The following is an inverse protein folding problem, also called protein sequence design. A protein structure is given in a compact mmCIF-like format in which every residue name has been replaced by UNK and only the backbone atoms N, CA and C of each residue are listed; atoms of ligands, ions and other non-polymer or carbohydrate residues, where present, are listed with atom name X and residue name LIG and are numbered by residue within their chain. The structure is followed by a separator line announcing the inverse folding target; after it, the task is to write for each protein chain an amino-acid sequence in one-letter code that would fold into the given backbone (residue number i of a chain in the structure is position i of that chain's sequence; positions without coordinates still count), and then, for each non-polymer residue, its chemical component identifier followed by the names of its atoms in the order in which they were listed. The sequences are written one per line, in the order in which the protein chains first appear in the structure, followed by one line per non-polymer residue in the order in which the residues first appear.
data_IF_587537640787
#
_entry.id   IF_587537640787
#
_cell.length_a   1.000
_cell.length_b   1.000
_cell.length_c   1.000
_cell.angle_alpha   90.00
_cell.angle_beta   90.00
_cell.angle_gamma   90.00
#
_symmetry.space_group_name_H-M   'P 1'
#
loop_
_entity.id
_entity.type
_entity.pdbx_description
1 polymer ?
#
# COMPACT_ATOMS: atom_id res chain seq x y z
N UNK A 1 -1.99 -48.81 13.61
CA UNK A 1 -1.33 -48.51 12.04
C UNK A 1 -1.72 -46.98 12.14
N UNK A 2 -0.48 -46.37 11.48
CA UNK A 2 -0.46 -44.53 11.89
C UNK A 2 -1.31 -43.87 10.70
N UNK A 3 -1.90 -42.66 11.08
CA UNK A 3 -2.45 -41.73 10.60
C UNK A 3 -1.62 -40.77 10.34
N UNK A 4 -0.95 -40.66 8.71
CA UNK A 4 -0.18 -39.66 8.45
C UNK A 4 -1.22 -38.56 8.46
N UNK A 5 -1.22 -37.70 9.19
CA UNK A 5 -1.59 -36.06 9.09
C UNK A 5 -0.55 -35.15 8.97
N UNK A 6 -0.14 -34.90 7.17
CA UNK A 6 0.83 -34.09 6.60
C UNK A 6 0.35 -32.81 7.32
N UNK A 7 0.10 -32.34 7.98
CA UNK A 7 0.22 -31.15 8.52
C UNK A 7 1.31 -30.07 7.41
N UNK A 8 0.62 -29.38 6.10
CA UNK A 8 1.06 -28.17 5.48
C UNK A 8 1.13 -27.16 6.61
N UNK A 9 2.90 -27.35 6.79
CA UNK A 9 3.82 -26.58 7.72
C UNK A 9 3.61 -25.04 6.52
N UNK A 10 2.49 -24.04 7.34
CA UNK A 10 2.00 -22.87 6.92
C UNK A 10 3.28 -22.04 6.35
N UNK A 11 4.19 -22.09 5.43
CA UNK A 11 4.94 -20.96 4.81
C UNK A 11 4.51 -19.69 5.31
N UNK A 12 5.70 -19.12 6.21
CA UNK A 12 5.54 -18.13 6.47
C UNK A 12 5.70 -16.73 5.83
N UNK A 13 4.57 -15.64 6.11
CA UNK A 13 4.03 -14.36 4.57
C UNK A 13 5.76 -14.06 3.93
N UNK A 14 6.71 -13.93 4.80
CA UNK A 14 8.12 -13.30 4.17
C UNK A 14 8.66 -14.90 3.39
N UNK A 15 8.35 -16.21 3.12
CA UNK A 15 9.39 -17.59 2.50
C UNK A 15 8.46 -17.29 1.34
N UNK A 16 7.20 -17.08 1.36
CA UNK A 16 6.58 -17.06 0.19
C UNK A 16 6.10 -15.87 -0.73
N UNK A 17 6.99 -14.49 0.24
CA UNK A 17 7.19 -13.32 -0.89
C UNK A 17 8.80 -13.74 -1.47
N UNK A 18 9.68 -14.46 -0.82
CA UNK A 18 10.92 -14.78 -0.82
C UNK A 18 10.83 -15.57 -2.87
N UNK A 19 9.69 -16.14 -2.80
CA UNK A 19 10.09 -17.59 -3.67
C UNK A 19 9.39 -16.76 -5.36
N UNK A 20 9.02 -15.35 -5.47
CA UNK A 20 8.85 -14.72 -6.73
C UNK A 20 9.95 -14.29 -6.70
N UNK A 21 9.91 -14.37 -8.63
CA UNK A 21 11.26 -13.44 -9.18
C UNK A 21 11.53 -12.14 -8.62
N UNK A 22 13.20 -11.54 -8.96
CA UNK A 22 13.37 -10.23 -8.78
C UNK A 22 12.81 -9.19 -10.35
N UNK A 23 12.26 -8.20 -9.92
CA UNK A 23 12.26 -7.34 -11.32
C UNK A 23 13.07 -6.89 -11.71
N UNK A 24 13.15 -6.75 -12.53
CA UNK A 24 14.71 -5.67 -13.64
C UNK A 24 14.04 -4.24 -13.11
N UNK A 25 15.01 -3.63 -13.51
CA UNK A 25 15.46 -1.71 -12.93
C UNK A 25 13.92 -0.92 -13.55
N UNK A 26 13.60 -1.00 -14.57
CA UNK A 26 12.32 -0.27 -14.90
C UNK A 26 10.58 -0.55 -14.28
N UNK A 27 10.53 -2.25 -14.19
CA UNK A 27 9.92 -2.44 -13.47
C UNK A 27 10.07 -2.27 -11.84
N UNK A 28 11.51 -1.66 -11.64
CA UNK A 28 11.12 -1.11 -10.20
C UNK A 28 10.68 -0.11 -9.62
N UNK A 29 11.00 0.84 -10.57
CA UNK A 29 10.24 2.35 -10.49
C UNK A 29 8.97 2.44 -9.91
N UNK A 30 8.16 1.66 -11.38
CA UNK A 30 6.47 1.06 -10.97
C UNK A 30 6.32 0.46 -9.75
N UNK A 31 7.26 -0.47 -9.34
CA UNK A 31 6.69 -1.19 -8.21
C UNK A 31 6.66 -0.09 -6.66
N UNK A 32 8.18 0.81 -6.93
CA UNK A 32 8.39 1.91 -5.36
C UNK A 32 6.89 2.07 -5.69
N UNK A 33 6.79 3.43 -7.03
CA UNK A 33 5.59 4.19 -6.79
C UNK A 33 4.21 3.62 -6.73
N UNK A 34 3.80 2.40 -6.94
CA UNK A 34 2.40 1.97 -6.38
C UNK A 34 2.52 1.30 -4.95
N UNK A 35 3.78 0.83 -4.25
CA UNK A 35 3.71 0.46 -3.25
C UNK A 35 3.57 2.11 -2.06
N UNK A 36 4.38 3.12 -2.62
CA UNK A 36 4.11 4.51 -1.85
C UNK A 36 2.50 4.59 -2.03
N UNK A 37 1.86 4.78 -3.18
CA UNK A 37 0.71 5.42 -3.19
C UNK A 37 -0.47 4.10 -2.54
N UNK A 38 -0.07 3.18 -2.48
CA UNK A 38 -0.80 2.15 -1.32
C UNK A 38 -0.81 2.27 -0.02
N UNK A 39 0.50 2.82 0.33
CA UNK A 39 0.30 3.30 1.89
C UNK A 39 -0.04 4.41 2.19
N UNK A 40 0.23 5.59 0.97
CA UNK A 40 -0.59 6.76 1.17
C UNK A 40 -1.90 6.45 1.34
N UNK A 41 -2.75 5.71 0.15
CA UNK A 41 -4.25 5.21 0.72
C UNK A 41 -4.52 5.05 1.91
N UNK A 42 -4.04 3.72 2.18
CA UNK A 42 -4.21 3.48 3.54
C UNK A 42 -3.85 4.27 5.12
N UNK A 43 -2.72 5.56 4.79
CA UNK A 43 -2.53 6.31 5.68
C UNK A 43 -3.60 7.35 5.86
N UNK A 44 -3.76 7.88 4.39
CA UNK A 44 -4.97 8.96 4.60
C UNK A 44 -6.65 8.73 4.90
N UNK A 45 -6.87 7.44 4.67
CA UNK A 45 -7.86 6.26 4.81
C UNK A 45 -8.22 6.29 6.57
N UNK A 46 -6.95 6.00 7.10
CA UNK A 46 -7.20 5.84 8.58
C UNK A 46 -6.41 6.31 9.71
N UNK A 47 -5.71 7.47 9.13
CA UNK A 47 -4.98 8.50 9.61
C UNK A 47 -3.67 7.71 10.88
N UNK A 48 -3.48 6.57 10.15
CA UNK A 48 -1.97 6.14 10.83
C UNK A 48 -0.93 6.82 10.57
N UNK A 49 -0.10 7.02 11.61
CA UNK A 49 1.13 7.59 10.88
C UNK A 49 2.32 6.53 10.69
N UNK A 50 3.74 7.28 11.03
CA UNK A 50 4.28 6.20 10.63
C UNK A 50 5.27 5.56 12.31
N UNK A 51 4.61 5.86 13.27
CA UNK A 51 4.66 4.78 14.45
C UNK A 51 4.12 3.94 14.06
N UNK A 52 3.00 3.81 13.54
CA UNK A 52 2.10 2.40 13.43
C UNK A 52 2.76 1.56 12.34
N UNK A 53 3.55 2.09 11.81
CA UNK A 53 4.24 1.52 10.90
C UNK A 53 5.53 0.84 11.12
N UNK A 54 5.94 1.67 12.42
CA UNK A 54 7.21 1.11 13.11
C UNK A 54 6.56 -0.18 13.75
N UNK A 55 5.42 0.35 14.96
CA UNK A 55 5.36 -0.95 15.43
C UNK A 55 4.54 -1.95 14.83
N UNK A 56 3.93 -1.94 13.65
CA UNK A 56 4.22 -2.93 12.86
C UNK A 56 5.20 -4.06 12.17
N UNK A 57 6.39 -3.44 11.64
CA UNK A 57 7.21 -3.74 11.29
C UNK A 57 7.94 -4.53 12.32
N UNK A 58 8.06 -3.95 13.85
CA UNK A 58 8.51 -4.64 15.13
C UNK A 58 7.37 -5.91 15.20
N UNK A 59 6.25 -5.94 15.61
CA UNK A 59 5.55 -6.82 15.37
C UNK A 59 6.04 -8.28 14.28
N UNK A 60 6.30 -7.80 13.14
CA UNK A 60 6.41 -8.57 11.88
C UNK A 60 8.04 -9.18 11.82
N UNK A 61 8.88 -8.77 13.02
CA UNK A 61 9.99 -9.15 12.72
C UNK A 61 11.54 -8.48 11.88
N UNK A 62 10.68 -7.10 10.95
CA UNK A 62 11.22 -7.06 10.06
C UNK A 62 12.07 -5.38 10.36
N UNK A 63 12.77 -5.29 11.90
CA UNK A 63 12.98 -4.01 11.87
C UNK A 63 14.27 -4.05 11.73
N UNK A 64 15.30 -4.72 11.28
CA UNK A 64 16.34 -4.89 10.97
C UNK A 64 16.31 -4.32 9.03
N UNK A 65 15.51 -3.93 8.97
CA UNK A 65 14.61 -3.64 7.17
C UNK A 65 14.23 -2.39 7.17
N UNK A 66 13.41 -1.91 8.64
CA UNK A 66 12.89 -0.83 8.62
C UNK A 66 12.89 -0.24 10.06
N UNK A 67 14.28 -0.09 10.69
CA UNK A 67 14.71 0.19 12.14
C UNK A 67 14.02 1.47 12.48
N UNK A 68 14.13 2.67 11.74
CA UNK A 68 13.82 3.52 12.51
C UNK A 68 12.75 4.63 11.26
N UNK A 69 12.18 5.64 12.07
CA UNK A 69 11.55 6.78 10.77
C UNK A 69 12.11 7.77 9.83
N UNK A 70 13.78 7.88 10.17
CA UNK A 70 14.76 7.67 9.07
C UNK A 70 14.52 7.06 7.63
N UNK A 71 14.87 5.62 8.36
CA UNK A 71 14.88 4.72 6.94
C UNK A 71 13.75 4.47 6.89
N UNK A 72 12.29 4.67 7.43
CA UNK A 72 11.12 4.30 6.65
C UNK A 72 10.88 5.78 5.65
N UNK A 73 11.16 6.48 6.31
CA UNK A 73 11.30 8.30 5.25
C UNK A 73 11.97 7.78 3.61
N UNK A 74 13.40 7.15 3.97
CA UNK A 74 13.99 6.68 2.87
C UNK A 74 13.11 6.10 2.05
N UNK A 75 13.10 4.58 2.49
CA UNK A 75 11.80 3.67 1.61
C UNK A 75 10.94 4.59 0.94
N UNK A 76 10.01 5.39 1.96
CA UNK A 76 8.87 6.29 0.69
C UNK A 76 9.82 6.81 -0.04
N UNK A 77 10.77 7.81 0.41
CA UNK A 77 11.61 8.64 -1.08
C UNK A 77 11.86 7.74 -2.04
N UNK A 78 11.85 6.66 -1.95
CA UNK A 78 12.29 5.92 -3.64
C UNK A 78 11.54 5.70 -4.76
N UNK A 79 10.23 6.67 -4.00
CA UNK A 79 9.09 6.58 -5.33
C UNK A 79 9.87 7.99 -6.14
N UNK A 80 9.91 7.58 -7.71
CA UNK A 80 10.59 8.40 -8.54
C UNK A 80 9.74 9.51 -8.48
N UNK A 81 8.34 9.59 -8.37
CA UNK A 81 7.21 10.84 -8.35
C UNK A 81 7.31 11.69 -6.78
N UNK A 82 8.07 11.25 -6.30
CA UNK A 82 8.43 12.32 -5.13
C UNK A 82 9.16 13.52 -5.30
N UNK A 83 8.70 14.50 -4.46
CA UNK A 83 9.90 16.11 -4.04
C UNK A 83 10.89 14.83 -3.68
N UNK A 84 11.88 15.18 -4.16
CA UNK A 84 13.82 14.88 -4.19
C UNK A 84 14.41 15.45 -3.59
N UNK A 85 14.78 16.01 -2.18
CA UNK A 85 15.31 17.43 -2.20
C UNK A 85 16.99 17.04 -1.55
N UNK A 86 17.07 15.50 -1.31
CA UNK A 86 18.05 14.74 -1.35
C UNK A 86 18.68 13.93 -1.71
N UNK A 87 18.46 13.29 -2.86
CA UNK A 87 18.62 12.36 -3.73
C UNK A 87 17.90 11.11 -3.52
N UNK A 88 17.71 9.76 -4.06
CA UNK A 88 16.98 8.88 -4.36
C UNK A 88 17.71 7.71 -3.52
N UNK A 89 17.41 7.07 -2.59
CA UNK A 89 17.91 5.85 -2.35
C UNK A 89 17.32 4.74 -3.34
N UNK A 90 18.28 3.62 -3.59
CA UNK A 90 17.54 2.37 -3.79
C UNK A 90 17.17 1.46 -3.17
N UNK A 91 15.65 1.55 -3.44
CA UNK A 91 14.90 0.75 -2.42
C UNK A 91 14.98 -1.18 -2.87
N UNK A 92 15.41 -1.81 -1.96
CA UNK A 92 15.82 -2.94 -2.34
C UNK A 92 14.65 -3.93 -2.40
N UNK A 93 14.84 -5.34 -3.11
CA UNK A 93 13.91 -6.08 -2.49
C UNK A 93 13.15 -6.71 -1.55
N UNK A 94 14.16 -6.57 -0.49
CA UNK A 94 13.79 -6.97 0.99
C UNK A 94 12.88 -6.23 1.34
N UNK A 95 13.18 -4.82 1.30
CA UNK A 95 12.89 -3.68 1.76
C UNK A 95 11.40 -3.52 1.08
N UNK A 96 11.05 -3.56 0.14
CA UNK A 96 9.62 -3.69 -0.87
C UNK A 96 9.20 -4.79 -0.34
N UNK A 97 9.48 -5.96 0.06
CA UNK A 97 8.90 -6.96 0.54
C UNK A 97 8.10 -6.69 1.96
N UNK A 98 8.94 -5.94 3.09
CA UNK A 98 9.02 -5.69 4.81
C UNK A 98 7.54 -4.79 4.36
N UNK A 99 7.73 -3.65 3.27
CA UNK A 99 7.02 -2.72 2.94
C UNK A 99 5.45 -3.58 2.79
N UNK A 100 5.48 -4.38 2.07
CA UNK A 100 4.16 -4.89 1.66
C UNK A 100 3.64 -6.10 2.98
N UNK A 101 4.49 -6.57 3.32
CA UNK A 101 3.94 -6.98 4.53
C UNK A 101 3.53 -6.15 5.58
N UNK A 102 4.05 -5.04 5.79
CA UNK A 102 3.50 -3.94 6.76
C UNK A 102 2.23 -3.09 6.56
N UNK A 103 2.17 -3.04 5.10
CA UNK A 103 0.68 -1.80 4.59
C UNK A 103 -0.39 -3.31 4.85
N UNK A 104 0.01 -4.58 4.41
CA UNK A 104 -1.15 -5.48 4.65
C UNK A 104 -1.41 -5.74 5.68
N UNK A 105 -0.56 -5.93 6.94
CA UNK A 105 -0.60 -6.25 8.29
C UNK A 105 -1.75 -4.89 8.67
N UNK A 106 -1.32 -3.56 8.48
CA UNK A 106 -1.93 -2.47 8.82
C UNK A 106 -3.36 -2.65 8.09
N UNK A 107 -3.63 -2.60 6.82
CA UNK A 107 -5.04 -3.25 6.54
C UNK A 107 -5.12 -4.14 6.87
N UNK A 108 -4.88 -5.28 7.21
CA UNK A 108 -6.17 -6.26 8.16
C UNK A 108 -6.61 -5.35 9.35
N UNK A 109 -5.43 -5.01 10.17
CA UNK A 109 -6.43 -4.14 11.70
C UNK A 109 -7.40 -3.17 11.36
N UNK A 110 -7.14 -2.46 10.30
CA UNK A 110 -7.98 -1.55 9.54
C UNK A 110 -9.37 -2.38 8.60
N UNK A 111 -9.58 -3.61 8.71
CA UNK A 111 -10.45 -4.32 7.54
C UNK A 111 -11.49 -3.41 7.58
N UNK A 112 -11.96 -3.55 9.44
CA UNK A 112 -13.82 -3.21 8.78
C UNK A 112 -14.42 -1.14 8.65
N UNK A 113 -13.12 -0.60 8.45
CA UNK A 113 -13.04 0.61 7.58
C UNK A 113 -12.75 0.50 6.48
N UNK A 114 -12.02 -0.34 6.10
CA UNK A 114 -11.78 -0.25 4.62
C UNK A 114 -13.21 -0.93 4.12
N UNK A 115 -13.84 -2.09 4.57
CA UNK A 115 -14.94 -2.73 3.87
C UNK A 115 -15.82 -1.66 4.15
N UNK A 116 -16.51 -0.77 5.47
CA UNK A 116 -17.38 0.17 5.36
C UNK A 116 -16.95 1.05 4.27
N UNK A 117 -16.05 2.07 3.68
CA UNK A 117 -15.85 2.68 3.00
C UNK A 117 -16.02 2.09 1.12
N UNK A 118 -15.35 0.68 1.13
CA UNK A 118 -15.77 0.83 -0.20
C UNK A 118 -17.32 0.06 -0.20
N UNK A 119 -18.03 0.00 0.90
CA UNK A 119 -19.77 -0.46 1.00
C UNK A 119 -19.96 0.95 0.49
N UNK A 120 -19.83 1.86 1.04
CA UNK A 120 -20.49 3.09 0.96
C UNK A 120 -20.17 3.65 -0.31
N UNK A 121 -18.66 3.25 -0.87
CA UNK A 121 -18.68 3.94 -2.43
C UNK A 121 -19.65 2.94 -3.33
N UNK A 122 -19.67 1.92 -3.28
CA UNK A 122 -21.08 0.67 -3.99
C UNK A 122 -22.42 1.65 -3.82
N UNK A 123 -23.26 2.08 -2.65
CA UNK A 123 -24.03 2.81 -2.63
C UNK A 123 -24.30 4.36 -3.35
N UNK A 124 -23.06 4.73 -3.22
CA UNK A 124 -22.95 6.26 -4.17
C UNK A 124 -23.18 5.92 -5.88
N UNK A 125 -22.41 5.21 -5.89
CA UNK A 125 -21.99 4.37 -7.23
C UNK A 125 -23.55 3.56 -7.78
N UNK A 126 -24.57 2.98 -7.32
CA UNK A 126 -25.48 2.39 -7.72
C UNK A 126 -26.69 3.80 -7.22
N UNK A 127 -26.81 4.83 -6.44
CA UNK A 127 -27.46 5.78 -6.05
C UNK A 127 -27.34 7.08 -7.43
N UNK A 128 -26.62 6.93 -8.10
CA UNK A 128 -26.05 7.79 -9.19
C UNK A 128 -25.47 9.37 -8.11
N UNK A 129 -25.15 8.96 -6.22
CA UNK A 129 -24.76 10.18 -6.14
C UNK A 129 -23.21 10.69 -6.24
N UNK A 130 -23.28 11.88 -5.98
CA UNK A 130 -21.75 12.33 -5.91
C UNK A 130 -20.93 11.64 -4.31
N UNK A 131 -19.60 11.89 -5.12
CA UNK A 131 -18.66 11.06 -3.81
C UNK A 131 -18.40 12.50 -2.55
N UNK A 132 -18.55 13.68 -2.44
CA UNK A 132 -18.51 14.05 -1.40
C UNK A 132 -19.92 14.36 -0.88
N UNK A 133 -20.99 13.52 -1.02
CA UNK A 133 -22.28 13.47 -0.53
C UNK A 133 -22.08 12.74 1.07
N UNK A 134 -20.43 11.80 0.82
CA UNK A 134 -20.69 11.22 2.07
C UNK A 134 -19.31 11.48 2.91
N UNK A 135 -19.35 11.80 4.02
CA UNK A 135 -17.98 12.71 4.61
C UNK A 135 -17.05 11.47 4.67
N UNK A 136 -17.22 10.77 5.08
CA UNK A 136 -15.70 9.16 5.15
C UNK A 136 -15.24 9.63 3.49
N UNK A 137 -16.34 9.29 2.81
CA UNK A 137 -15.51 9.00 0.96
C UNK A 137 -14.69 10.68 0.77
N UNK A 138 -15.24 11.65 1.14
CA UNK A 138 -15.14 13.14 0.75
C UNK A 138 -13.60 13.37 1.63
N UNK A 139 -13.83 13.19 2.95
CA UNK A 139 -12.12 13.10 3.91
C UNK A 139 -11.33 12.57 3.06
N UNK A 140 -11.33 11.27 3.04
CA UNK A 140 -10.50 10.42 2.59
C UNK A 140 -9.95 10.69 0.72
N UNK A 141 -11.04 11.00 0.20
CA UNK A 141 -10.23 11.35 -1.24
C UNK A 141 -10.05 12.73 -1.38
N UNK A 142 -10.29 13.87 -0.57
CA UNK A 142 -9.87 14.94 -0.18
C UNK A 142 -8.30 15.12 0.50
N UNK A 143 -8.28 14.46 1.65
CA UNK A 143 -7.10 13.77 2.63
C UNK A 143 -6.06 13.16 1.64
N UNK A 144 -6.23 12.70 0.78
CA UNK A 144 -5.35 11.83 -0.25
C UNK A 144 -4.83 12.49 -1.64
N UNK A 145 -5.70 13.28 -1.85
CA UNK A 145 -5.50 14.64 -3.04
C UNK A 145 -4.33 15.47 -2.12
N UNK A 146 -4.73 15.92 -1.28
CA UNK A 146 -3.93 17.04 -0.77
C UNK A 146 -2.57 16.40 -0.44
N UNK A 147 -2.16 15.21 0.22
CA UNK A 147 -0.72 14.94 0.65
C UNK A 147 -0.27 14.17 -0.47
N UNK A 148 -1.33 13.49 -1.90
CA UNK A 148 -0.49 13.51 -2.83
C UNK A 148 0.43 14.85 -3.62
N UNK A 149 -0.30 15.48 -3.54
CA UNK A 149 -0.11 17.14 -3.85
C UNK A 149 1.16 17.86 -3.17
N UNK A 150 1.21 18.05 -1.84
CA UNK A 150 2.45 18.23 -0.91
C UNK A 150 3.55 17.13 -1.38
N UNK A 151 3.91 15.85 -1.72
CA UNK A 151 4.61 15.23 -1.88
C UNK A 151 5.30 14.68 -2.76
N UNK A 152 4.54 14.36 -4.15
CA UNK A 152 4.85 14.31 -5.42
C UNK A 152 5.10 15.85 -6.34
N UNK A 153 6.35 15.19 -6.94
CA UNK A 153 6.68 16.52 -8.27
C UNK A 153 5.54 17.26 -8.55
N UNK A 154 5.55 18.54 -8.80
CA UNK A 154 4.16 19.06 -9.13
C UNK A 154 4.36 18.69 -10.63
N UNK A 155 3.63 18.19 -11.49
CA UNK A 155 3.24 17.47 -12.57
C UNK A 155 1.87 18.80 -13.10
N UNK A 156 2.24 20.02 -13.72
CA UNK A 156 0.54 20.97 -14.22
C UNK A 156 -0.45 19.78 -14.33
N UNK A 157 -0.45 18.61 -14.78
CA UNK A 157 -1.23 18.08 -15.44
C UNK A 157 -1.85 17.32 -15.36
N UNK A 158 -1.74 16.46 -13.31
CA UNK A 158 -2.78 15.59 -12.50
C UNK A 158 -3.90 16.82 -12.44
N UNK A 159 -5.08 16.49 -12.82
CA UNK A 159 -6.18 17.05 -11.97
C UNK A 159 -6.81 16.10 -10.70
N UNK A 160 -7.65 17.33 -10.20
CA UNK A 160 -8.50 16.16 -8.71
C UNK A 160 -9.12 15.06 -9.23
N UNK A 161 -9.55 15.14 -10.07
CA UNK A 161 -10.45 14.31 -10.67
C UNK A 161 -9.76 12.57 -11.12
N UNK A 162 -8.73 12.87 -11.56
CA UNK A 162 -7.99 11.97 -11.95
C UNK A 162 -7.25 11.25 -10.17
N UNK A 163 -6.58 12.23 -9.39
CA UNK A 163 -6.43 11.87 -8.43
C UNK A 163 -7.20 11.08 -7.15
N UNK A 164 -8.66 11.60 -7.53
CA UNK A 164 -9.83 11.40 -6.77
C UNK A 164 -10.26 9.96 -7.52
N UNK A 165 -9.96 9.75 -9.02
CA UNK A 165 -10.05 8.07 -9.00
C UNK A 165 -9.06 7.66 -8.78
N UNK A 166 -7.99 7.69 -8.87
CA UNK A 166 -7.08 6.64 -8.62
C UNK A 166 -6.95 6.45 -6.77
N UNK A 167 -7.83 7.42 -5.85
CA UNK A 167 -7.44 7.11 -4.76
C UNK A 167 -9.19 5.72 -4.43
N UNK A 168 -9.82 6.76 -5.38
CA UNK A 168 -10.94 5.51 -5.45
C UNK A 168 -10.64 3.85 -5.91
N UNK A 169 -9.52 3.54 -6.85
CA UNK A 169 -8.92 2.37 -7.18
C UNK A 169 -7.84 1.52 -5.79
N UNK A 170 -7.57 3.00 -5.69
CA UNK A 170 -6.66 2.20 -4.69
C UNK A 170 -7.24 1.78 -3.42
N UNK A 171 -8.52 2.28 -2.62
CA UNK A 171 -9.64 1.99 -1.80
C UNK A 171 -10.19 0.93 -2.31
N UNK A 172 -10.69 0.41 -2.89
CA UNK A 172 -10.99 -0.98 -3.74
C UNK A 172 -10.13 -1.88 -3.10
N UNK A 173 -8.43 -1.66 -4.01
CA UNK A 173 -7.00 -2.67 -3.91
C UNK A 173 -7.11 -2.84 -2.44
N UNK A 174 -6.66 -1.60 -1.53
CA UNK A 174 -6.68 -2.04 -0.43
C UNK A 174 -8.00 -3.01 0.78
N UNK A 175 -9.04 -3.18 -0.27
CA UNK A 175 -10.02 -4.22 0.35
C UNK A 175 -8.70 -5.33 0.31
N UNK A 176 -8.74 -5.91 -0.79
CA UNK A 176 -7.68 -7.56 -1.36
C UNK A 176 -6.97 -7.06 -0.59
N UNK A 177 -5.94 -6.20 0.08
CA UNK A 177 -4.77 -6.22 0.52
C UNK A 177 -5.11 -6.41 2.09
N UNK A 178 -6.19 -6.39 2.69
CA UNK A 178 -6.51 -6.46 3.84
C UNK A 178 -7.11 -7.94 4.25
N UNK A 179 -7.37 -8.97 3.67
CA UNK A 179 -7.27 -10.40 3.14
C UNK A 179 -6.29 -11.11 3.81
N UNK A 180 -6.59 -12.43 4.30
CA UNK A 180 -5.26 -13.14 4.75
C UNK A 180 -4.11 -13.49 3.70
N UNK A 181 -4.32 -13.42 2.43
CA UNK A 181 -3.58 -13.72 1.13
C UNK A 181 -3.28 -12.35 0.74
N UNK A 182 -3.54 -11.09 1.71
CA UNK A 182 -3.38 -9.81 0.71
C UNK A 182 -1.71 -9.66 0.45
N UNK A 183 -0.69 -9.54 1.19
CA UNK A 183 0.73 -9.84 0.74
C UNK A 183 1.13 -10.36 -0.50
N UNK A 184 0.43 -11.66 -0.93
CA UNK A 184 1.13 -12.26 -2.11
C UNK A 184 0.05 -11.79 -3.04
N UNK A 185 -1.00 -11.09 -2.88
CA UNK A 185 -2.03 -10.29 -4.46
C UNK A 185 -1.03 -9.39 -4.13
N UNK A 186 -0.78 -8.47 -3.31
CA UNK A 186 -0.38 -7.08 -3.63
C UNK A 186 0.90 -6.99 -3.97
N UNK A 187 2.10 -8.20 -3.72
CA UNK A 187 3.18 -8.54 -4.42
C UNK A 187 3.55 -8.95 -5.78
N UNK A 188 1.90 -9.88 -6.10
CA UNK A 188 1.58 -10.41 -7.41
C UNK A 188 1.41 -9.02 -8.45
N UNK A 189 0.71 -8.58 -8.09
CA UNK A 189 -0.10 -6.98 -8.49
C UNK A 189 1.10 -5.96 -8.97
N UNK A 190 2.43 -5.51 -7.59
CA UNK A 190 3.08 -4.90 -8.25
C UNK A 190 4.05 -5.39 -9.49
N UNK A 191 4.24 -6.99 -9.42
CA UNK A 191 4.74 -7.29 -10.42
C UNK A 191 4.07 -7.38 -11.79
N UNK A 192 3.03 -7.37 -11.64
CA UNK A 192 2.32 -7.44 -13.07
C UNK A 192 1.84 -6.47 -13.66
N UNK A 193 1.71 -5.44 -12.63
CA UNK A 193 1.61 -3.61 -13.32
C UNK A 193 3.22 -3.49 -13.81
N UNK A 194 4.06 -3.33 -13.03
CA UNK A 194 5.40 -2.94 -13.60
C UNK A 194 6.05 -3.75 -15.05
N UNK A 195 5.30 -4.78 -15.65
CA UNK A 195 5.65 -4.71 -17.00
C UNK A 195 4.90 -4.18 -17.84
N UNK A 196 3.64 -3.32 -17.61
CA UNK A 196 2.76 -2.67 -18.38
C UNK A 196 3.13 -1.09 -18.24
#
# INVERSE_FOLDING_TARGET
MQSTDKSVKANSPWQELSQFPTPNSVEWDNIKTQLDLVLLALETLTGIGSDAMLSAATHLDLESKVPDRIALWRLRQSNPLRKSPGGRKKLDVDEARSLVLITCYLAKQHQELIRRAVGLLEKIAANHQQLHQNALLADYTDNFCNVYQERMEEDDKISTDLLTNLAVKLLIDLLFYSSPTGHRRLWLTLLDRSTR
#
